data_IF_857044438573
#
_entry.id   IF_857044438573
#
_cell.length_a   1.000
_cell.length_b   1.000
_cell.length_c   1.000
_cell.angle_alpha   90.00
_cell.angle_beta   90.00
_cell.angle_gamma   90.00
#
_symmetry.space_group_name_H-M   'P 1'
#
loop_
_entity.id
_entity.type
_entity.pdbx_description
1 polymer ?
#
# COMPACT_ATOMS: atom_id res chain seq x y z
N UNK A 1 -2.38 -41.83 13.36
CA UNK A 1 -3.25 -41.10 12.52
C UNK A 1 -2.96 -39.39 13.26
N UNK A 2 -1.84 -39.12 12.98
CA UNK A 2 -1.56 -38.21 11.55
C UNK A 2 -2.52 -37.07 10.97
N UNK A 3 -3.64 -36.18 11.86
CA UNK A 3 -3.91 -35.49 10.92
C UNK A 3 -3.62 -34.13 11.89
N UNK A 4 -1.96 -33.52 12.02
CA UNK A 4 -1.91 -32.40 12.52
C UNK A 4 -2.10 -31.01 11.62
N UNK A 5 -2.93 -30.52 12.18
CA UNK A 5 -4.10 -29.12 11.89
C UNK A 5 -3.62 -28.01 10.98
N UNK A 6 -2.31 -28.00 10.11
CA UNK A 6 -1.34 -26.93 10.18
C UNK A 6 -2.04 -26.25 8.67
N UNK A 7 -3.22 -26.10 8.42
CA UNK A 7 -4.13 -25.44 7.51
C UNK A 7 -4.66 -24.02 7.17
N UNK A 8 -4.99 -23.73 8.74
CA UNK A 8 -6.30 -23.29 8.59
C UNK A 8 -5.82 -21.36 9.62
N UNK A 9 -4.20 -21.28 10.44
CA UNK A 9 -4.49 -20.05 10.97
C UNK A 9 -3.48 -18.17 10.66
N UNK A 10 -3.43 -18.39 9.00
CA UNK A 10 -2.65 -17.37 8.18
C UNK A 10 -3.82 -16.64 8.02
N UNK A 11 -5.34 -17.11 8.19
CA UNK A 11 -6.30 -16.30 7.43
C UNK A 11 -6.95 -15.41 8.27
N UNK A 12 -6.38 -15.20 10.05
CA UNK A 12 -6.74 -14.13 10.51
C UNK A 12 -6.28 -12.76 10.41
N UNK A 13 -5.14 -12.73 10.11
CA UNK A 13 -3.97 -11.84 9.42
C UNK A 13 -4.58 -10.75 8.23
N UNK A 14 -5.83 -11.31 7.19
CA UNK A 14 -5.79 -10.51 6.55
C UNK A 14 -7.24 -9.36 6.65
N UNK A 15 -7.85 -9.90 7.79
CA UNK A 15 -9.11 -8.95 7.92
C UNK A 15 -9.08 -7.59 8.70
N UNK A 16 -7.46 -6.99 8.84
CA UNK A 16 -6.36 -6.16 9.26
C UNK A 16 -6.35 -5.40 8.13
N UNK A 17 -6.27 -5.69 6.85
CA UNK A 17 -4.95 -5.30 5.56
C UNK A 17 -5.56 -4.52 4.83
N UNK A 18 -7.15 -3.54 5.02
CA UNK A 18 -6.88 -2.40 4.67
C UNK A 18 -8.05 -1.03 4.89
N UNK A 19 -7.41 -0.70 5.96
CA UNK A 19 -7.22 0.88 6.31
C UNK A 19 -6.03 1.11 6.66
N UNK A 20 -5.14 0.86 5.78
CA UNK A 20 -3.95 2.36 5.17
C UNK A 20 -4.79 3.72 5.26
N UNK A 21 -3.64 4.48 5.97
CA UNK A 21 -4.25 5.78 6.54
C UNK A 21 -3.44 6.97 5.16
N UNK A 22 -4.44 7.35 5.52
CA UNK A 22 -3.73 8.86 3.82
C UNK A 22 -2.68 9.37 4.32
N UNK A 23 -1.84 9.64 2.86
CA UNK A 23 -0.45 10.49 3.62
C UNK A 23 -0.67 11.83 3.53
N UNK A 24 -0.76 12.73 4.73
CA UNK A 24 -0.41 14.09 4.97
C UNK A 24 1.07 15.01 4.93
N UNK A 25 1.90 14.00 4.68
CA UNK A 25 3.17 14.23 4.63
C UNK A 25 3.91 14.27 3.18
N UNK A 26 2.86 13.74 2.24
CA UNK A 26 3.77 13.49 0.72
C UNK A 26 4.11 12.14 1.04
N UNK A 27 4.80 11.31 1.47
CA UNK A 27 5.24 9.80 1.56
C UNK A 27 4.24 9.06 1.66
N UNK A 28 4.35 7.72 1.12
CA UNK A 28 3.79 6.66 1.07
C UNK A 28 4.68 5.51 1.13
N UNK A 29 3.98 4.14 1.30
CA UNK A 29 4.81 2.64 0.83
C UNK A 29 4.69 2.00 2.79
N UNK A 30 5.35 1.33 2.79
CA UNK A 30 5.42 -0.14 3.76
C UNK A 30 6.78 0.98 4.51
N UNK A 31 7.66 1.66 4.04
CA UNK A 31 8.64 2.19 4.87
C UNK A 31 7.91 3.39 5.66
N UNK A 32 7.01 3.88 5.52
CA UNK A 32 6.26 5.10 6.34
C UNK A 32 5.36 4.69 7.10
N UNK A 33 5.18 3.66 6.82
CA UNK A 33 3.93 2.84 8.33
C UNK A 33 2.88 2.59 7.37
N UNK A 34 2.94 2.30 6.19
CA UNK A 34 2.10 1.69 5.44
C UNK A 34 0.72 2.85 4.50
N UNK A 35 1.28 4.09 4.91
CA UNK A 35 0.49 5.07 4.11
C UNK A 35 0.40 4.91 2.33
N UNK A 36 -0.77 5.55 2.07
CA UNK A 36 -1.43 5.45 1.07
C UNK A 36 -1.47 7.14 0.51
N UNK A 37 -1.46 6.99 -0.67
CA UNK A 37 -1.33 7.98 -1.50
C UNK A 37 -3.02 8.14 -2.07
N UNK A 38 -3.79 7.73 -2.20
CA UNK A 38 -5.42 7.17 -2.30
C UNK A 38 -6.22 8.21 -1.69
N UNK A 39 -6.85 9.68 -1.86
CA UNK A 39 -7.57 10.44 -1.11
C UNK A 39 -6.49 11.64 -0.61
N UNK A 40 -4.71 11.44 -0.72
CA UNK A 40 -4.09 12.65 -0.36
C UNK A 40 -4.27 13.87 -1.48
N UNK A 41 -3.95 14.94 -1.04
CA UNK A 41 -3.90 16.39 -1.67
C UNK A 41 -2.39 16.34 -2.46
N UNK A 42 -1.54 15.45 -2.30
CA UNK A 42 -0.33 15.30 -3.03
C UNK A 42 -0.54 14.81 -4.09
N UNK A 43 -1.67 13.87 -5.00
CA UNK A 43 -2.06 13.47 -5.78
C UNK A 43 -2.15 11.68 -5.20
N UNK A 44 -2.51 11.29 -6.49
CA UNK A 44 -2.87 9.69 -5.60
C UNK A 44 -1.89 8.05 -5.75
N UNK A 45 -0.99 8.86 -6.78
CA UNK A 45 0.16 7.76 -6.95
C UNK A 45 1.29 7.91 -6.38
N UNK A 46 1.89 6.61 -5.88
CA UNK A 46 2.78 6.46 -4.68
C UNK A 46 4.34 5.96 -5.90
N UNK A 47 5.23 6.67 -5.87
CA UNK A 47 6.00 6.40 -7.23
C UNK A 47 6.59 5.40 -6.17
N UNK A 48 7.98 4.63 -6.66
CA UNK A 48 9.07 3.77 -6.38
C UNK A 48 9.96 4.56 -5.36
N UNK A 49 9.63 5.75 -5.46
CA UNK A 49 10.66 6.26 -4.28
C UNK A 49 10.00 6.71 -2.97
N UNK A 50 8.78 6.26 -3.07
CA UNK A 50 8.05 6.60 -1.54
C UNK A 50 7.60 8.16 -1.45
N UNK A 51 6.84 8.48 -2.79
CA UNK A 51 6.21 9.70 -2.45
C UNK A 51 5.22 9.95 -3.60
N UNK A 52 3.98 10.69 -2.97
CA UNK A 52 2.65 10.57 -3.37
C UNK A 52 3.10 11.79 -4.37
N UNK A 53 2.54 11.62 -5.76
CA UNK A 53 1.92 12.47 -6.87
C UNK A 53 1.14 12.26 -7.87
N UNK A 54 1.26 12.99 -8.63
CA UNK A 54 -0.08 12.67 -9.82
C UNK A 54 0.47 12.62 -11.59
N UNK A 55 1.95 12.72 -11.74
CA UNK A 55 2.48 12.77 -12.72
C UNK A 55 2.98 11.55 -13.39
N UNK A 56 3.57 11.10 -14.36
CA UNK A 56 3.58 9.43 -15.05
C UNK A 56 4.78 9.23 -14.28
N UNK A 57 5.61 9.70 -14.03
CA UNK A 57 7.12 9.94 -12.84
C UNK A 57 6.36 9.22 -11.38
N UNK A 58 5.48 8.99 -11.15
CA UNK A 58 4.71 8.44 -9.82
C UNK A 58 3.92 7.37 -10.09
N UNK A 59 3.35 7.73 -11.64
CA UNK A 59 2.07 6.69 -11.23
C UNK A 59 1.95 5.59 -12.69
N UNK A 60 3.46 5.29 -13.37
CA UNK A 60 4.01 4.83 -13.95
C UNK A 60 4.91 3.87 -13.60
N UNK A 61 6.16 3.87 -14.32
CA UNK A 61 7.17 2.60 -13.75
C UNK A 61 7.45 2.33 -12.31
N UNK A 62 7.03 1.56 -11.49
CA UNK A 62 7.97 1.34 -10.34
C UNK A 62 6.48 1.86 -9.48
N UNK A 63 5.25 2.04 -10.19
CA UNK A 63 4.19 2.93 -9.49
C UNK A 63 4.44 1.57 -7.91
N UNK A 64 3.82 1.83 -6.73
CA UNK A 64 3.22 1.06 -5.41
C UNK A 64 2.33 0.67 -5.39
N UNK A 65 1.10 0.15 -6.09
CA UNK A 65 -0.09 -0.29 -6.45
C UNK A 65 -0.62 -0.68 -4.90
N UNK A 66 -0.01 -1.22 -3.95
CA UNK A 66 -0.40 -1.19 -3.19
C UNK A 66 -0.62 -0.29 -2.02
N UNK A 67 -0.14 1.52 -2.21
CA UNK A 67 -0.24 1.98 -1.65
C UNK A 67 -0.64 3.59 -2.25
N UNK A 68 -1.09 3.70 -3.34
CA UNK A 68 -1.82 4.62 -4.28
C UNK A 68 -1.86 3.99 -5.48
N UNK A 69 -3.41 4.60 -6.79
CA UNK A 69 -3.84 4.37 -7.82
C UNK A 69 -2.71 4.56 -8.79
N UNK A 70 -2.14 3.01 -9.44
CA UNK A 70 -1.38 3.42 -10.67
C UNK A 70 -2.01 3.26 -11.96
N UNK A 71 -1.37 4.24 -13.14
CA UNK A 71 -1.65 3.78 -14.52
C UNK A 71 -0.94 2.65 -15.13
#
# INVERSE_FOLDING_TARGET
MRSLILLSLTSLTALLANAQSISTSGHCGASFGGLTCAGSSFGSCCSQHNWCGSTAAHCTEGCQSGFGTCN
#
